data_IF_651884330900
#
_entry.id   IF_651884330900
#
_cell.length_a   1.000
_cell.length_b   1.000
_cell.length_c   1.000
_cell.angle_alpha   90.00
_cell.angle_beta   90.00
_cell.angle_gamma   90.00
#
_symmetry.space_group_name_H-M   'P 1'
#
loop_
_entity.id
_entity.type
_entity.pdbx_description
1 polymer ?
#
# COMPACT_ATOMS: atom_id res chain seq x y z
N UNK A 1 -1.31 7.83 -21.95
CA UNK A 1 -2.06 9.69 -21.75
C UNK A 1 -1.66 10.04 -22.63
N UNK A 2 -2.97 9.47 -23.40
CA UNK A 2 -3.21 10.93 -24.64
C UNK A 2 -5.00 11.45 -24.81
N UNK A 3 -5.61 11.05 -23.78
CA UNK A 3 -6.96 11.15 -23.54
C UNK A 3 -6.97 12.18 -22.40
N UNK A 4 -7.35 12.70 -22.34
CA UNK A 4 -7.62 13.88 -21.25
C UNK A 4 -6.56 14.12 -20.22
N UNK A 5 -5.71 15.19 -20.05
CA UNK A 5 -4.67 15.58 -19.26
C UNK A 5 -5.11 15.64 -17.90
N UNK A 6 -6.62 15.95 -18.08
CA UNK A 6 -7.71 16.20 -16.30
C UNK A 6 -7.62 15.04 -15.72
N UNK A 7 -7.98 13.71 -16.57
CA UNK A 7 -8.18 12.71 -15.61
C UNK A 7 -6.84 12.31 -15.54
N UNK A 8 -5.52 12.24 -15.82
CA UNK A 8 -4.36 12.07 -15.48
C UNK A 8 -4.32 13.01 -14.32
N UNK A 9 -4.21 13.86 -13.94
CA UNK A 9 -4.10 15.26 -13.33
C UNK A 9 -4.73 14.18 -11.88
N UNK A 10 -6.26 14.15 -11.77
CA UNK A 10 -7.27 14.14 -10.76
C UNK A 10 -6.62 12.44 -10.42
N UNK A 11 -6.28 11.85 -10.86
CA UNK A 11 -5.67 10.10 -10.51
C UNK A 11 -4.67 10.44 -10.03
N UNK A 12 -3.84 10.93 -10.71
CA UNK A 12 -2.67 11.18 -10.19
C UNK A 12 -2.45 11.99 -8.27
N UNK A 13 -3.69 12.79 -8.39
CA UNK A 13 -3.46 14.11 -7.26
C UNK A 13 -4.05 12.75 -5.80
N UNK A 14 -5.56 12.12 -6.35
CA UNK A 14 -5.68 11.07 -5.86
C UNK A 14 -4.64 9.96 -5.33
N UNK A 15 -3.80 9.12 -5.65
CA UNK A 15 -2.89 8.59 -5.42
C UNK A 15 -1.80 9.03 -4.62
N UNK A 16 -1.70 10.53 -4.57
CA UNK A 16 -0.85 11.20 -3.72
C UNK A 16 -1.45 11.08 -2.76
N UNK A 17 -2.67 11.56 -2.57
CA UNK A 17 -3.52 12.06 -1.20
C UNK A 17 -3.06 10.68 -0.94
N UNK A 18 -3.57 9.55 -1.14
CA UNK A 18 -3.83 7.64 -0.34
C UNK A 18 -2.46 7.47 -0.38
N UNK A 19 -1.30 7.36 -1.15
CA UNK A 19 0.18 6.95 -0.88
C UNK A 19 0.62 8.20 0.91
N UNK A 20 0.59 9.29 0.62
CA UNK A 20 0.32 10.61 2.06
C UNK A 20 -0.08 9.76 3.09
N UNK A 21 -0.79 9.56 3.01
CA UNK A 21 -2.00 9.24 4.17
C UNK A 21 -1.87 8.27 4.72
N UNK A 22 -1.07 6.86 3.79
CA UNK A 22 -0.77 5.44 4.11
C UNK A 22 0.86 5.70 4.68
N UNK A 23 1.44 5.94 4.15
CA UNK A 23 2.76 6.55 4.78
C UNK A 23 2.79 7.11 6.33
N UNK A 24 2.15 8.36 6.40
CA UNK A 24 1.44 9.05 7.40
C UNK A 24 1.01 7.98 8.66
N UNK A 25 0.17 6.90 8.27
CA UNK A 25 -0.79 6.23 8.94
C UNK A 25 0.66 5.14 9.37
N UNK A 26 1.86 4.52 8.31
CA UNK A 26 2.41 3.35 8.99
C UNK A 26 3.19 4.05 10.08
N UNK A 27 3.58 5.20 9.48
CA UNK A 27 5.18 6.55 10.94
C UNK A 27 3.86 5.85 12.20
N UNK A 28 2.58 6.43 11.78
CA UNK A 28 2.10 6.41 13.62
C UNK A 28 2.37 5.01 14.19
N UNK A 29 1.75 3.79 13.48
CA UNK A 29 1.43 2.86 13.59
C UNK A 29 3.25 2.62 14.64
N UNK A 30 4.05 2.57 13.94
CA UNK A 30 5.92 2.30 14.08
C UNK A 30 6.15 3.53 15.40
N UNK A 31 5.57 4.19 15.43
CA UNK A 31 5.78 5.83 16.59
C UNK A 31 5.08 4.85 18.01
N UNK A 32 3.39 4.02 17.72
CA UNK A 32 3.21 3.61 18.97
C UNK A 32 3.87 2.57 19.37
N UNK A 33 4.38 1.61 18.57
CA UNK A 33 5.22 0.28 18.43
C UNK A 33 6.38 0.58 19.28
N UNK A 34 6.87 1.44 18.55
CA UNK A 34 8.18 2.19 19.42
C UNK A 34 8.72 2.36 20.86
N UNK A 35 7.16 3.03 21.11
CA UNK A 35 6.83 3.97 22.56
C UNK A 35 5.91 2.57 23.47
N UNK A 36 5.17 2.05 22.95
CA UNK A 36 4.47 1.17 23.79
C UNK A 36 5.34 -0.19 24.29
N UNK A 37 6.41 -0.84 23.44
CA UNK A 37 6.45 -1.82 23.91
C UNK A 37 8.77 -1.70 23.88
N UNK A 38 8.66 -3.10 25.20
CA UNK A 38 10.27 -2.61 25.26
C UNK A 38 11.43 -3.28 24.22
N UNK A 39 12.54 -3.47 23.93
CA UNK A 39 13.21 -3.68 23.06
C UNK A 39 13.29 -5.35 23.02
N UNK A 40 12.87 -6.05 24.07
CA UNK A 40 12.57 -7.79 24.21
C UNK A 40 11.24 -7.81 23.16
N UNK A 41 10.42 -6.94 23.55
CA UNK A 41 8.91 -7.43 23.17
C UNK A 41 9.16 -6.58 21.52
N UNK A 42 9.89 -5.85 21.07
CA UNK A 42 9.84 -5.50 19.94
C UNK A 42 10.54 -6.35 18.79
N UNK A 43 11.54 -7.30 19.77
CA UNK A 43 12.34 -8.02 18.45
C UNK A 43 11.46 -9.02 18.64
N UNK A 44 10.59 -9.76 19.25
CA UNK A 44 9.53 -10.76 19.38
C UNK A 44 8.39 -10.30 18.43
N UNK A 45 7.81 -9.82 18.48
CA UNK A 45 6.72 -9.14 17.72
C UNK A 45 7.08 -8.89 16.35
N UNK A 46 7.86 -8.13 15.52
CA UNK A 46 8.41 -8.20 14.17
C UNK A 46 8.13 -8.74 13.35
N UNK A 47 8.51 -10.04 13.86
CA UNK A 47 8.08 -11.05 12.71
C UNK A 47 6.37 -11.27 12.66
N UNK A 48 5.80 -11.26 13.55
CA UNK A 48 4.28 -11.51 13.63
C UNK A 48 4.00 -9.97 12.60
N UNK A 49 4.37 -8.71 12.81
CA UNK A 49 3.93 -7.95 11.73
C UNK A 49 3.95 -8.07 10.61
N UNK A 50 5.07 -8.31 10.23
CA UNK A 50 5.65 -9.29 8.89
C UNK A 50 5.09 -10.30 8.15
N UNK A 51 4.52 -11.16 9.35
CA UNK A 51 3.53 -12.54 8.67
C UNK A 51 2.36 -11.29 8.41
N UNK A 52 1.41 -10.53 9.39
CA UNK A 52 0.42 -9.95 9.01
C UNK A 52 0.34 -9.19 7.89
N UNK A 53 1.26 -8.44 7.64
CA UNK A 53 1.61 -7.81 6.29
C UNK A 53 2.08 -8.57 4.95
N UNK A 54 2.50 -10.14 4.98
CA UNK A 54 1.99 -10.58 3.86
C UNK A 54 0.99 -11.23 3.82
N UNK A 55 0.00 -11.58 4.65
CA UNK A 55 -1.42 -12.25 4.46
C UNK A 55 -2.15 -10.75 4.21
N UNK A 56 -1.91 -9.97 4.32
CA UNK A 56 -2.92 -8.03 4.02
C UNK A 56 -2.56 -8.43 2.54
N UNK A 57 -0.62 -8.70 2.13
CA UNK A 57 -0.60 -8.51 0.38
C UNK A 57 -1.29 -9.38 -0.53
N UNK A 58 -1.22 -10.98 0.24
CA UNK A 58 -2.06 -12.04 -0.41
C UNK A 58 -3.53 -11.36 -0.27
N UNK A 59 -4.14 -10.97 0.39
CA UNK A 59 -5.69 -10.99 0.63
C UNK A 59 -5.62 -9.54 -0.61
N UNK A 60 -4.63 -8.72 -0.22
CA UNK A 60 -5.32 -7.39 -1.32
C UNK A 60 -4.77 -7.77 -2.94
N UNK A 61 -4.01 -8.57 -2.88
CA UNK A 61 -3.42 -9.02 -4.35
C UNK A 61 -3.87 -9.84 -4.97
N UNK A 62 -4.33 -10.67 -4.39
CA UNK A 62 -4.86 -12.30 -4.73
C UNK A 62 -6.45 -11.94 -4.11
N UNK A 63 -7.07 -12.18 -3.31
CA UNK A 63 -8.33 -12.29 -2.70
C UNK A 63 -9.49 -10.67 -3.22
N UNK A 64 -8.78 -9.60 -3.53
CA UNK A 64 -9.44 -8.80 -3.69
C UNK A 64 -9.58 -8.65 -4.92
N UNK A 65 -8.84 -9.43 -6.09
CA UNK A 65 -8.65 -9.31 -7.30
C UNK A 65 -9.46 -9.98 -8.18
N UNK A 66 -9.43 -11.48 -7.22
CA UNK A 66 -10.53 -12.47 -7.75
C UNK A 66 -12.12 -11.95 -7.55
N UNK A 67 -12.26 -11.70 -6.35
CA UNK A 67 -13.71 -10.98 -5.91
C UNK A 67 -14.13 -9.70 -7.16
N UNK A 68 -13.23 -9.05 -7.44
CA UNK A 68 -13.24 -7.88 -8.28
C UNK A 68 -13.98 -8.63 -9.79
N UNK A 69 -13.21 -9.86 -10.33
CA UNK A 69 -13.21 -10.57 -11.20
C UNK A 69 -15.13 -11.12 -11.08
N UNK A 70 -15.39 -11.24 -9.85
CA UNK A 70 -16.52 -12.57 -10.11
C UNK A 70 -17.57 -11.29 -9.59
N UNK A 71 -17.31 -10.34 -9.32
CA UNK A 71 -18.51 -9.45 -8.82
C UNK A 71 -18.69 -8.38 -10.43
N UNK A 72 -17.22 -8.24 -11.16
CA UNK A 72 -17.65 -7.79 -12.81
C UNK A 72 -18.09 -8.66 -13.93
N UNK A 73 -18.02 -9.97 -13.18
CA UNK A 73 -18.78 -10.93 -14.19
C UNK A 73 -20.63 -11.20 -13.92
N UNK A 74 -20.89 -10.93 -12.20
CA UNK A 74 -22.21 -10.61 -11.95
C UNK A 74 -22.88 -9.74 -12.72
N UNK A 75 -22.17 -8.16 -13.15
CA UNK A 75 -22.32 -7.07 -13.63
C UNK A 75 -22.25 -7.13 -15.16
N UNK A 76 -22.37 -8.21 -15.50
CA UNK A 76 -22.34 -8.65 -16.79
C UNK A 76 -20.98 -8.43 -17.81
N UNK A 77 -19.97 -8.52 -16.94
CA UNK A 77 -18.79 -8.77 -18.22
C UNK A 77 -18.57 -9.74 -18.86
N UNK A 78 -18.45 -9.66 -19.58
CA UNK A 78 -18.32 -10.79 -21.14
C UNK A 78 -16.50 -11.21 -21.15
N UNK A 79 -16.70 -12.24 -20.71
CA UNK A 79 -14.98 -12.68 -20.60
C UNK A 79 -14.81 -13.17 -22.07
N UNK A 80 -13.51 -12.65 -22.62
CA UNK A 80 -12.51 -12.17 -23.73
C UNK A 80 -13.41 -11.00 -24.98
N UNK A 81 -14.22 -10.25 -24.23
CA UNK A 81 -14.41 -8.92 -24.58
C UNK A 81 -13.43 -7.73 -24.18
N UNK A 82 -13.63 -6.64 -24.74
CA UNK A 82 -12.44 -5.68 -25.12
C UNK A 82 -12.94 -5.29 -22.85
N UNK A 83 -11.94 -4.32 -22.96
CA UNK A 83 -11.98 -3.41 -21.78
C UNK A 83 -13.02 -2.17 -21.60
N UNK A 84 -13.02 -2.15 -23.06
CA UNK A 84 -14.31 -0.83 -23.36
C UNK A 84 -15.21 -1.17 -23.04
N UNK A 85 -16.04 -2.62 -23.52
CA UNK A 85 -17.63 -3.08 -23.44
C UNK A 85 -17.30 -3.71 -22.27
N UNK A 86 -16.55 -3.73 -20.94
CA UNK A 86 -16.80 -4.39 -19.76
C UNK A 86 -16.43 -3.25 -18.93
N UNK A 87 -16.11 -1.79 -19.48
CA UNK A 87 -15.86 -0.95 -18.35
C UNK A 87 -17.18 -0.63 -17.54
N UNK A 88 -18.37 -0.91 -17.52
CA UNK A 88 -19.25 -0.69 -16.93
C UNK A 88 -19.20 -1.35 -15.65
N UNK A 89 -19.41 -2.80 -16.03
CA UNK A 89 -19.15 -4.13 -14.99
C UNK A 89 -18.04 -3.75 -14.28
N UNK A 90 -16.70 -3.85 -14.70
CA UNK A 90 -15.24 -3.25 -13.54
C UNK A 90 -15.44 -1.94 -13.11
N UNK A 91 -15.99 -1.08 -13.83
CA UNK A 91 -16.18 0.32 -12.82
C UNK A 91 -17.39 0.58 -11.22
N UNK A 92 -18.10 -0.69 -11.45
CA UNK A 92 -19.15 -1.01 -10.55
C UNK A 92 -18.76 -2.03 -9.66
N UNK A 93 -18.32 -3.02 -10.05
CA UNK A 93 -17.26 -4.26 -9.27
C UNK A 93 -16.39 -3.59 -8.18
N UNK A 94 -15.17 -2.68 -9.03
CA UNK A 94 -14.17 -1.74 -8.18
C UNK A 94 -14.85 -0.88 -7.16
N UNK A 95 -15.87 0.04 -7.30
CA UNK A 95 -16.66 1.25 -7.02
C UNK A 95 -17.14 0.56 -5.36
N UNK A 96 -17.75 -1.12 -5.31
CA UNK A 96 -18.00 -1.55 -4.44
C UNK A 96 -17.14 -2.37 -3.24
N UNK A 97 -15.98 -2.75 -4.05
CA UNK A 97 -14.62 -2.99 -3.43
C UNK A 97 -14.24 -2.07 -2.57
N UNK A 98 -13.83 -0.54 -2.92
CA UNK A 98 -13.11 0.39 -2.57
C UNK A 98 -14.64 0.85 -1.16
N UNK A 99 -15.48 0.78 -1.86
CA UNK A 99 -16.62 1.07 -0.44
C UNK A 99 -16.56 0.66 0.72
N UNK A 100 -16.53 -0.96 0.56
CA UNK A 100 -16.21 -1.98 1.66
C UNK A 100 -14.88 -1.61 1.95
N UNK A 101 -13.53 -1.80 2.13
CA UNK A 101 -12.66 -1.33 2.69
C UNK A 101 -12.62 -0.14 2.72
N UNK A 102 -13.18 1.40 2.76
CA UNK A 102 -13.33 2.64 3.28
C UNK A 102 -14.24 2.58 4.40
N UNK A 103 -15.22 1.70 4.36
CA UNK A 103 -16.38 1.28 5.70
C UNK A 103 -15.00 0.70 6.43
N UNK A 104 -14.48 -0.11 5.99
CA UNK A 104 -13.20 -1.61 7.31
C UNK A 104 -12.21 -0.03 8.00
N UNK A 105 -11.92 0.84 7.12
CA UNK A 105 -11.05 1.59 7.67
C UNK A 105 -11.51 2.32 8.60
N UNK A 106 -12.99 2.95 8.28
CA UNK A 106 -13.79 4.09 9.26
C UNK A 106 -13.99 2.98 10.22
N UNK A 107 -14.48 1.88 10.37
CA UNK A 107 -14.30 0.96 11.59
C UNK A 107 -12.76 1.12 12.38
N UNK A 108 -11.70 0.72 11.91
CA UNK A 108 -10.29 0.60 12.44
C UNK A 108 -10.70 2.23 12.89
N UNK A 109 -10.85 2.84 12.20
CA UNK A 109 -10.07 4.53 12.70
C UNK A 109 -10.85 4.55 14.16
N UNK A 110 -12.60 4.54 14.08
CA UNK A 110 -13.11 4.67 15.07
C UNK A 110 -12.23 3.67 16.36
N UNK A 111 -12.27 2.52 16.47
CA UNK A 111 -11.36 1.74 17.28
C UNK A 111 -10.22 1.86 17.40
N UNK A 112 -9.44 2.36 16.96
CA UNK A 112 -8.02 3.31 17.26
C UNK A 112 -8.12 4.81 18.12
N UNK A 113 -9.42 5.18 18.13
CA UNK A 113 -9.71 6.98 18.98
C UNK A 113 -9.80 5.81 20.33
N UNK A 114 -10.66 4.31 20.16
CA UNK A 114 -10.83 4.46 21.66
C UNK A 114 -10.20 3.77 22.45
N UNK A 115 -9.10 2.87 21.60
CA UNK A 115 -7.88 1.60 22.23
C UNK A 115 -6.91 2.18 22.07
N UNK A 116 -6.09 3.07 21.31
CA UNK A 116 -5.13 3.42 21.46
C UNK A 116 -4.42 4.40 22.54
N UNK A 117 -3.45 4.08 23.51
CA UNK A 117 -2.94 4.62 24.54
C UNK A 117 -2.65 6.34 24.49
N UNK A 118 -3.33 7.12 25.01
CA UNK A 118 -2.72 8.75 24.54
C UNK A 118 -1.18 8.82 25.56
N UNK A 119 -0.16 8.44 24.23
CA UNK A 119 0.96 8.76 24.79
C UNK A 119 1.15 9.64 24.93
N UNK A 120 1.16 10.51 26.54
CA UNK A 120 0.90 12.06 26.73
C UNK A 120 3.03 11.98 26.42
N UNK A 121 3.32 11.91 25.28
CA UNK A 121 5.06 13.10 24.75
C UNK A 121 4.38 13.99 25.58
N UNK A 122 5.62 14.39 26.58
CA UNK A 122 5.65 15.81 27.18
C UNK A 122 5.66 16.88 26.23
N UNK A 123 4.85 17.18 25.82
CA UNK A 123 4.99 18.41 25.37
C UNK A 123 5.88 19.54 25.75
N UNK A 124 7.26 19.03 25.01
CA UNK A 124 8.30 19.97 24.76
C UNK A 124 8.14 20.60 23.84
N UNK A 125 8.10 22.14 24.18
CA UNK A 125 7.08 23.20 23.84
C UNK A 125 6.88 23.14 22.61
N UNK A 126 5.79 24.32 22.19
CA UNK A 126 5.42 24.13 20.64
C UNK A 126 6.57 24.36 20.11
N UNK A 127 6.92 23.80 19.14
CA UNK A 127 8.08 23.87 18.53
C UNK A 127 7.76 24.15 17.07
N UNK A 128 8.47 25.80 16.63
CA UNK A 128 8.35 26.50 15.45
C UNK A 128 8.38 25.44 14.59
N UNK A 129 7.49 25.67 13.37
CA UNK A 129 7.45 25.18 11.60
C UNK A 129 9.23 25.20 11.65
N UNK A 130 9.69 25.73 11.73
CA UNK A 130 10.98 26.07 12.01
C UNK A 130 11.87 24.80 12.22
N UNK A 131 11.79 24.81 13.42
CA UNK A 131 12.68 24.13 14.80
C UNK A 131 12.06 22.27 14.29
N UNK A 132 11.30 22.45 13.60
CA UNK A 132 10.41 20.96 13.31
C UNK A 132 11.51 19.97 12.01
N UNK A 133 11.12 21.17 10.77
CA UNK A 133 12.07 21.01 9.90
C UNK A 133 13.51 20.94 9.77
N UNK A 134 14.13 21.83 10.66
CA UNK A 134 15.76 21.74 11.51
C UNK A 134 15.71 20.56 12.08
N UNK A 135 15.35 19.95 12.58
CA UNK A 135 15.40 18.65 13.48
C UNK A 135 15.37 17.65 12.55
N UNK A 136 14.05 17.38 11.98
CA UNK A 136 14.11 16.88 10.35
C UNK A 136 14.91 16.39 9.78
N UNK A 137 15.85 17.80 9.27
CA UNK A 137 17.15 18.08 8.36
C UNK A 137 17.90 16.93 9.12
N UNK A 138 18.70 17.39 10.60
CA UNK A 138 19.23 16.76 11.44
C UNK A 138 19.15 15.38 11.25
N UNK A 139 17.94 14.85 11.57
CA UNK A 139 17.97 13.42 11.46
C UNK A 139 18.13 12.88 10.38
N UNK A 140 17.51 13.35 9.30
CA UNK A 140 18.34 13.00 7.52
C UNK A 140 19.84 13.02 7.42
N UNK A 141 20.36 14.22 8.40
CA UNK A 141 22.42 14.23 7.89
C UNK A 141 22.65 13.21 9.02
N UNK A 142 22.28 12.67 10.19
CA UNK A 142 22.88 11.77 11.14
C UNK A 142 22.93 10.59 10.69
N UNK A 143 21.51 10.05 9.98
CA UNK A 143 21.18 8.89 9.13
C UNK A 143 22.30 8.75 8.09
N UNK A 144 22.68 9.43 7.05
CA UNK A 144 23.89 9.62 6.53
C UNK A 144 25.00 9.44 6.95
N UNK A 145 25.24 9.36 8.01
CA UNK A 145 26.93 9.51 8.65
C UNK A 145 26.69 8.33 9.45
N UNK A 146 25.99 7.06 9.62
CA UNK A 146 25.99 6.31 9.87
C UNK A 146 27.37 5.49 9.36
N UNK A 147 27.64 4.31 10.27
CA UNK A 147 28.70 3.50 9.70
C UNK A 147 28.46 2.36 8.75
N UNK A 148 28.93 2.02 7.87
CA UNK A 148 28.07 1.38 6.80
C UNK A 148 26.66 1.80 6.13
N UNK A 149 26.39 2.77 6.50
CA UNK A 149 25.57 3.09 5.80
C UNK A 149 24.89 3.03 4.32
N UNK A 150 25.76 3.19 3.19
CA UNK A 150 25.97 3.19 1.84
C UNK A 150 25.64 1.45 1.85
N UNK A 151 26.44 1.00 2.45
CA UNK A 151 26.52 -0.79 2.01
C UNK A 151 24.89 -0.99 2.70
N UNK A 152 24.17 -0.71 4.06
CA UNK A 152 22.76 -1.75 4.26
C UNK A 152 21.62 -0.52 2.78
N UNK A 153 22.20 0.52 2.79
CA UNK A 153 20.95 1.08 1.39
C UNK A 153 21.25 0.05 0.59
N UNK A 154 22.50 -0.08 -0.37
CA UNK A 154 22.33 -0.67 -1.37
C UNK A 154 22.16 -2.05 -1.50
N UNK A 155 22.34 -2.64 -0.01
CA UNK A 155 21.79 -4.28 0.09
C UNK A 155 19.83 -4.17 0.19
N UNK A 156 19.19 -3.20 0.39
CA UNK A 156 18.11 -2.97 0.98
C UNK A 156 17.50 -2.58 -0.36
N UNK A 157 18.16 -1.92 -1.59
CA UNK A 157 17.72 -1.86 -2.78
C UNK A 157 17.92 -2.87 -3.89
N UNK A 158 19.08 -3.75 -3.81
CA UNK A 158 18.97 -4.96 -4.31
C UNK A 158 17.62 -5.88 -3.87
N UNK A 159 17.35 -6.00 -2.59
CA UNK A 159 16.83 -6.93 -1.96
C UNK A 159 15.79 -7.05 -2.10
N UNK A 160 15.38 -5.28 -2.34
CA UNK A 160 13.45 -4.66 -2.66
C UNK A 160 13.52 -4.83 -4.46
N UNK A 161 14.43 -4.71 -4.88
CA UNK A 161 14.47 -4.74 -6.52
C UNK A 161 13.87 -6.17 -7.15
N UNK A 162 14.26 -7.27 -6.68
CA UNK A 162 13.69 -8.32 -7.24
C UNK A 162 12.20 -8.80 -6.74
N UNK A 163 12.27 -8.18 -5.76
CA UNK A 163 10.95 -8.60 -5.39
C UNK A 163 9.86 -7.01 -5.95
N UNK A 164 10.33 -6.10 -6.27
CA UNK A 164 9.30 -5.46 -6.91
C UNK A 164 9.49 -5.82 -8.42
N UNK A 165 10.06 -6.25 -9.75
CA UNK A 165 10.18 -6.89 -10.70
C UNK A 165 9.07 -7.69 -10.86
N UNK A 166 9.73 -9.33 -9.56
CA UNK A 166 8.47 -9.88 -9.85
C UNK A 166 7.00 -9.77 -9.79
N UNK A 167 6.70 -9.00 -8.55
CA UNK A 167 4.71 -8.22 -8.55
C UNK A 167 4.77 -7.16 -10.00
N UNK A 168 5.69 -6.97 -10.51
CA UNK A 168 5.36 -5.89 -11.85
C UNK A 168 4.89 -6.71 -12.85
N UNK A 169 6.31 -7.62 -13.65
CA UNK A 169 6.30 -8.37 -14.42
C UNK A 169 5.19 -9.41 -14.44
N UNK A 170 5.08 -10.57 -13.33
CA UNK A 170 4.01 -11.77 -13.01
C UNK A 170 2.96 -11.23 -13.68
N UNK A 171 2.20 -10.34 -13.03
CA UNK A 171 0.55 -10.47 -13.68
C UNK A 171 0.67 -9.65 -14.91
N UNK A 172 1.61 -8.78 -15.65
CA UNK A 172 1.51 -8.73 -16.87
C UNK A 172 1.67 -10.07 -17.79
N UNK A 173 2.60 -10.84 -17.65
CA UNK A 173 2.70 -12.41 -18.05
C UNK A 173 1.88 -13.19 -17.65
N UNK A 174 1.64 -13.07 -16.97
CA UNK A 174 -0.09 -13.82 -16.64
C UNK A 174 -1.64 -13.73 -17.67
N UNK A 175 -1.77 -12.14 -17.59
CA UNK A 175 -2.11 -11.53 -18.80
C UNK A 175 -2.20 -11.65 -19.68
N UNK A 176 -0.99 -11.53 -20.17
CA UNK A 176 -0.33 -11.53 -21.79
C UNK A 176 -1.36 -12.76 -22.61
N UNK A 177 -2.04 -12.67 -23.97
CA UNK A 177 -2.74 -13.43 -24.44
C UNK A 177 -0.98 -14.78 -24.63
N UNK A 178 -1.76 -16.05 -24.98
CA UNK A 178 -0.81 -16.74 -25.89
C UNK A 178 -0.04 -16.72 -26.59
N UNK A 179 -0.74 -15.65 -27.88
CA UNK A 179 0.01 -15.85 -29.07
C UNK A 179 1.40 -14.58 -29.05
N UNK A 180 1.35 -13.78 -27.73
CA UNK A 180 2.78 -13.15 -27.78
C UNK A 180 3.61 -13.50 -26.17
N UNK A 181 3.15 -14.83 -26.11
CA UNK A 181 4.14 -15.41 -25.71
C UNK A 181 3.79 -15.37 -23.61
N UNK A 182 2.14 -14.82 -23.33
CA UNK A 182 1.98 -14.80 -22.23
C UNK A 182 1.39 -15.74 -21.32
N UNK A 183 0.27 -16.40 -20.64
CA UNK A 183 -0.49 -17.53 -20.07
C UNK A 183 -2.24 -17.11 -20.67
N UNK A 184 -2.55 -15.69 -20.58
CA UNK A 184 -3.58 -15.46 -21.25
C UNK A 184 -4.92 -15.53 -19.99
N UNK A 185 -4.38 -15.54 -18.69
CA UNK A 185 -5.04 -15.87 -17.66
C UNK A 185 -6.29 -15.12 -17.21
N UNK A 186 -7.15 -15.12 -17.00
CA UNK A 186 -8.59 -14.44 -16.47
C UNK A 186 -8.17 -13.12 -15.13
N UNK A 187 -8.74 -12.59 -14.69
CA UNK A 187 -8.74 -11.47 -13.43
C UNK A 187 -9.02 -12.67 -12.14
N UNK A 188 -9.74 -13.94 -12.39
CA UNK A 188 -10.16 -14.25 -11.43
C UNK A 188 -9.47 -15.95 -11.22
N UNK A 189 -8.51 -16.03 -12.19
CA UNK A 189 -7.31 -17.08 -12.16
C UNK A 189 -6.59 -16.54 -11.76
N UNK A 190 -6.08 -15.24 -11.86
CA UNK A 190 -5.00 -14.98 -11.43
C UNK A 190 -4.63 -14.13 -9.24
N UNK A 191 -6.22 -13.78 -9.16
CA UNK A 191 -6.18 -14.15 -7.88
C UNK A 191 -6.80 -15.12 -7.10
#
# INVERSE_FOLDING_TARGET
>A
CLVGSEMCIRDSSTMAVIAFSGATHDIACDGVYMAELNKEDQAKYIGVQGAFYNVAKLVANGGLVALAGMLAEHFGAIEGASIDANKGAYSSAWTIIFAVIAAIMVLIGIYHIKMLPSTQVPATGKKTTSEIVTDLLNVIGNFFTKRHIVYYIFFIILYRLAEGFIMKVAPLFLRASREVGGLGLSLKEIG
#
